data_IF_549045822460
#
_entry.id   IF_549045822460
#
_cell.length_a   1.000
_cell.length_b   1.000
_cell.length_c   1.000
_cell.angle_alpha   90.00
_cell.angle_beta   90.00
_cell.angle_gamma   90.00
#
_symmetry.space_group_name_H-M   'P 1'
#
loop_
_entity.id
_entity.type
_entity.pdbx_description
1 polymer ?
#
# COMPACT_ATOMS: atom_id res chain seq x y z
N UNK A 1 -1.75 10.64 14.14
CA UNK A 1 -1.58 10.31 13.28
C UNK A 1 -1.73 11.11 11.97
N UNK A 2 -1.26 11.09 10.94
CA UNK A 2 -0.68 12.25 9.94
C UNK A 2 -2.00 11.25 9.25
N UNK A 3 -2.69 12.20 8.70
CA UNK A 3 -4.01 12.29 7.03
C UNK A 3 -3.51 12.70 5.83
N UNK A 4 -3.85 12.05 4.75
CA UNK A 4 -3.54 12.00 3.70
C UNK A 4 -4.58 12.42 2.83
N UNK A 5 -4.95 13.11 1.97
CA UNK A 5 -5.99 13.19 0.83
C UNK A 5 -5.35 12.53 -0.47
N UNK A 6 -5.57 11.07 -0.92
CA UNK A 6 -4.93 11.14 -2.17
C UNK A 6 -5.69 11.77 -2.90
N UNK A 7 -6.84 12.21 -3.29
CA UNK A 7 -7.45 12.69 -4.27
C UNK A 7 -6.72 13.84 -5.39
N UNK A 8 -6.83 13.62 -6.34
CA UNK A 8 -6.16 14.38 -7.45
C UNK A 8 -4.89 14.02 -7.38
N UNK A 9 -4.06 13.37 -6.54
CA UNK A 9 -2.69 12.69 -6.02
C UNK A 9 -2.34 11.35 -7.42
N UNK A 10 -1.26 11.81 -7.96
CA UNK A 10 -0.84 10.51 -9.04
C UNK A 10 -0.05 9.57 -8.00
N UNK A 11 0.35 8.41 -8.60
CA UNK A 11 1.11 7.43 -7.95
C UNK A 11 2.26 7.99 -7.32
N UNK A 12 3.10 8.73 -7.71
CA UNK A 12 4.61 9.27 -8.09
C UNK A 12 4.33 10.44 -7.15
N UNK A 13 3.23 11.39 -6.52
CA UNK A 13 3.40 11.99 -5.83
C UNK A 13 2.75 11.65 -5.05
N UNK A 14 1.88 10.32 -4.65
CA UNK A 14 1.97 10.28 -3.50
C UNK A 14 3.06 9.54 -2.68
N UNK A 15 3.49 8.95 -3.29
CA UNK A 15 4.55 7.98 -2.86
C UNK A 15 5.71 9.10 -2.61
N UNK A 16 5.82 10.05 -3.60
CA UNK A 16 6.53 11.45 -2.77
C UNK A 16 6.38 11.80 -1.26
N UNK A 17 4.95 11.91 -0.98
CA UNK A 17 4.56 12.74 0.46
C UNK A 17 4.53 11.14 1.35
N UNK A 18 4.51 9.97 0.93
CA UNK A 18 5.09 8.73 2.13
C UNK A 18 6.27 8.90 2.44
N UNK A 19 7.35 9.36 1.73
CA UNK A 19 8.80 8.89 1.84
C UNK A 19 9.11 9.64 3.30
N UNK A 20 9.81 9.05 4.19
CA UNK A 20 10.31 9.39 5.37
C UNK A 20 9.30 10.11 6.16
N UNK A 21 7.83 9.35 6.12
CA UNK A 21 7.54 9.41 7.33
C UNK A 21 7.08 8.42 7.82
N UNK A 22 7.41 8.62 9.25
CA UNK A 22 7.79 7.45 10.51
C UNK A 22 6.36 7.45 11.41
N UNK A 23 5.35 8.40 11.22
CA UNK A 23 4.40 7.92 12.01
C UNK A 23 3.30 7.16 11.31
N UNK A 24 2.38 6.84 11.73
CA UNK A 24 1.04 5.93 10.95
C UNK A 24 0.15 7.47 10.32
N UNK A 25 0.01 6.71 8.88
CA UNK A 25 -0.73 7.35 8.34
C UNK A 25 -1.78 7.03 8.04
N UNK A 26 -3.19 7.75 7.57
CA UNK A 26 -4.69 7.38 7.05
C UNK A 26 -4.53 8.33 5.93
N UNK A 27 -4.61 7.30 4.75
CA UNK A 27 -4.90 8.26 3.41
C UNK A 27 -6.24 7.55 2.79
N UNK A 28 -6.99 8.88 2.51
CA UNK A 28 -8.36 8.66 2.22
C UNK A 28 -8.36 8.81 0.46
N UNK A 29 -9.61 8.16 0.00
CA UNK A 29 -10.01 9.19 -1.24
C UNK A 29 -9.13 8.13 -2.41
N UNK A 30 -8.02 6.92 -1.64
CA UNK A 30 -8.00 6.28 -3.03
C UNK A 30 -8.03 6.07 -4.00
N UNK A 31 -7.86 6.06 -5.21
CA UNK A 31 -8.84 5.84 -7.00
C UNK A 31 -8.06 5.38 -7.69
N UNK A 32 -7.40 3.96 -7.75
CA UNK A 32 -6.94 3.22 -8.29
C UNK A 32 -5.20 3.77 -8.79
N UNK A 33 -4.85 4.80 -7.59
CA UNK A 33 -2.99 4.76 -7.73
C UNK A 33 -2.53 3.63 -7.34
N UNK A 34 -1.51 3.48 -8.10
CA UNK A 34 -0.85 2.11 -8.26
C UNK A 34 0.85 1.94 -7.38
N UNK A 35 0.76 1.03 -7.21
CA UNK A 35 2.49 0.74 -6.84
C UNK A 35 2.93 2.01 -5.06
N UNK A 36 1.62 1.87 -4.61
CA UNK A 36 1.49 2.39 -3.21
C UNK A 36 2.56 1.85 -2.24
N UNK A 37 3.40 2.72 -1.45
CA UNK A 37 4.87 2.44 -0.33
C UNK A 37 5.55 1.28 -1.48
N UNK A 38 5.57 1.20 -2.57
CA UNK A 38 6.31 0.22 -2.98
C UNK A 38 7.73 0.51 -2.85
N UNK A 39 8.86 -0.58 -2.29
CA UNK A 39 9.86 -0.62 -1.75
C UNK A 39 10.63 0.65 -0.89
N UNK A 40 9.17 0.75 0.08
CA UNK A 40 9.38 1.64 1.25
C UNK A 40 9.73 0.46 2.25
N UNK A 41 10.91 1.53 2.92
CA UNK A 41 11.15 1.19 4.41
C UNK A 41 9.58 1.36 5.49
N UNK A 42 9.93 0.28 6.76
CA UNK A 42 8.48 0.20 7.20
C UNK A 42 7.59 1.20 7.64
N UNK A 43 6.67 1.17 7.13
CA UNK A 43 5.43 1.95 7.09
C UNK A 43 4.44 1.87 7.97
N UNK A 44 3.45 2.57 7.93
CA UNK A 44 2.22 2.12 8.60
C UNK A 44 0.78 2.80 8.38
N UNK A 45 0.37 2.11 7.59
CA UNK A 45 -0.56 2.83 6.70
C UNK A 45 -1.97 2.16 7.11
N UNK A 46 -2.93 3.20 6.71
CA UNK A 46 -4.01 2.74 6.68
C UNK A 46 -4.79 3.63 5.34
N UNK A 47 -5.44 2.65 4.65
CA UNK A 47 -6.49 3.30 2.96
C UNK A 47 -7.85 3.17 3.53
N UNK A 48 -8.26 3.86 3.20
CA UNK A 48 -10.01 4.28 2.73
C UNK A 48 -9.97 4.49 0.80
N UNK A 49 -10.99 3.75 0.49
CA UNK A 49 -10.85 4.00 -1.19
C UNK A 49 -10.39 2.39 -1.30
N UNK A 50 -9.80 2.68 -3.19
CA UNK A 50 -9.56 1.48 -3.97
C UNK A 50 -8.21 2.07 -4.59
N UNK A 51 -6.98 0.92 -3.65
CA UNK A 51 -5.80 1.41 -4.37
C UNK A 51 -5.06 0.66 -5.48
N UNK A 52 -4.82 1.33 -6.30
CA UNK A 52 -4.14 0.47 -7.84
C UNK A 52 -3.51 -0.83 -7.50
N UNK A 53 -2.87 -0.95 -8.88
CA UNK A 53 -2.24 -2.17 -8.72
C UNK A 53 -0.71 -2.44 -7.94
N UNK A 54 0.33 -3.40 -7.57
CA UNK A 54 1.30 -3.62 -6.93
C UNK A 54 1.18 -2.49 -5.76
N UNK A 55 -0.02 -2.45 -4.83
CA UNK A 55 -0.04 -2.04 -3.54
C UNK A 55 0.96 -2.74 -2.77
N UNK A 56 2.21 -2.32 -1.61
CA UNK A 56 3.28 -2.98 -0.90
C UNK A 56 3.86 -3.61 -2.10
N UNK A 57 4.46 -3.18 -3.26
CA UNK A 57 5.82 -4.28 -4.24
C UNK A 57 6.79 -3.83 -3.68
N UNK A 58 7.91 -4.62 -3.67
CA UNK A 58 8.76 -4.54 -2.73
C UNK A 58 8.79 -4.11 -1.35
N UNK A 59 7.74 -3.96 -0.60
CA UNK A 59 7.49 -3.67 0.75
C UNK A 59 9.20 -4.44 1.74
N UNK A 60 9.21 -3.66 2.62
CA UNK A 60 10.36 -3.86 3.62
C UNK A 60 10.28 -3.59 4.88
N UNK A 61 8.21 -3.98 5.09
CA UNK A 61 8.11 -4.23 6.84
C UNK A 61 6.89 -3.06 6.41
N UNK A 62 7.00 -3.26 8.37
CA UNK A 62 5.88 -2.47 8.72
C UNK A 62 3.84 -3.13 8.53
N UNK A 63 3.29 -1.99 7.91
CA UNK A 63 2.13 -2.81 8.17
C UNK A 63 0.97 -1.48 7.42
N UNK A 64 0.21 -2.00 6.43
CA UNK A 64 -0.82 -1.52 5.34
C UNK A 64 -1.59 -2.43 5.65
N UNK A 65 -3.38 -1.24 6.11
CA UNK A 65 -4.13 -2.04 6.51
C UNK A 65 -5.58 -1.51 5.18
N UNK A 66 -5.95 -2.33 4.29
CA UNK A 66 -6.90 -1.45 3.46
C UNK A 66 -8.38 -1.68 3.96
N UNK A 67 -9.11 -0.30 4.27
CA UNK A 67 -10.49 -1.10 4.35
C UNK A 67 -11.69 -0.59 3.41
N UNK A 68 -11.34 -1.94 1.96
CA UNK A 68 -12.12 -1.88 1.09
C UNK A 68 -11.42 -3.02 0.29
N UNK A 69 -11.63 -3.15 -1.24
CA UNK A 69 -10.99 -3.78 -2.13
C UNK A 69 -9.66 -2.90 -2.81
N UNK A 70 -8.57 -4.04 -2.81
CA UNK A 70 -7.93 -3.39 -3.87
C UNK A 70 -7.54 -4.31 -5.23
N UNK A 71 -6.16 -4.23 -5.56
CA UNK A 71 -6.55 -4.36 -7.42
C UNK A 71 -5.72 -5.79 -7.25
N UNK A 72 -4.61 -6.17 -8.17
CA UNK A 72 -3.50 -6.51 -8.85
C UNK A 72 -1.97 -6.92 -8.01
N UNK A 73 -1.51 -7.96 -7.79
CA UNK A 73 -0.07 -7.88 -7.66
C UNK A 73 0.26 -7.04 -6.08
N UNK A 74 -1.06 -7.22 -5.31
CA UNK A 74 -0.76 -6.74 -4.22
C UNK A 74 0.41 -7.45 -3.05
N UNK A 75 1.78 -6.92 -2.72
CA UNK A 75 2.37 -7.65 -2.12
C UNK A 75 3.60 -8.03 -3.18
N UNK A 76 3.17 -7.83 -4.57
CA UNK A 76 3.95 -8.08 -5.71
C UNK A 76 6.07 -8.23 -4.92
N UNK A 77 6.81 -9.09 -4.91
CA UNK A 77 8.01 -9.49 -4.43
C UNK A 77 8.56 -8.62 -3.01
N UNK A 78 7.13 -8.90 -2.53
CA UNK A 78 7.63 -8.42 -0.93
C UNK A 78 8.82 -9.15 0.22
N UNK A 79 9.52 -7.82 0.53
CA UNK A 79 10.38 -8.46 1.22
C UNK A 79 10.01 -8.60 2.68
N UNK A 80 9.11 -8.39 3.76
CA UNK A 80 8.64 -8.21 5.42
C UNK A 80 7.42 -7.59 5.02
N UNK A 81 7.08 -7.34 6.49
CA UNK A 81 5.74 -6.26 6.99
C UNK A 81 4.56 -6.98 6.30
N UNK A 82 3.50 -6.73 6.75
CA UNK A 82 1.72 -7.29 6.82
C UNK A 82 0.96 -6.66 5.67
N UNK A 83 0.21 -6.94 5.11
CA UNK A 83 -0.53 -6.13 3.93
C UNK A 83 -2.25 -7.24 4.61
N UNK A 84 -2.84 -5.99 5.13
CA UNK A 84 -4.40 -6.41 5.61
C UNK A 84 -5.17 -5.68 4.54
N UNK A 85 -5.88 -6.89 3.84
CA UNK A 85 -6.86 -6.77 2.79
C UNK A 85 -8.44 -6.86 3.51
N UNK A 86 -9.56 -5.21 3.68
CA UNK A 86 -11.06 -5.92 4.30
C UNK A 86 -11.68 -6.09 2.87
N UNK A 87 -11.38 -6.72 2.14
CA UNK A 87 -11.86 -6.94 0.75
C UNK A 87 -11.49 -7.61 -0.51
N UNK A 88 -11.55 -7.49 -1.38
CA UNK A 88 -11.43 -8.38 -2.89
C UNK A 88 -10.01 -8.12 -3.14
N UNK A 89 -9.22 -8.91 -3.27
CA UNK A 89 -8.13 -8.48 -4.18
C UNK A 89 -8.11 -9.36 -5.63
N UNK A 90 -7.46 -8.71 -6.44
CA UNK A 90 -7.61 -9.18 -7.48
C UNK A 90 -5.87 -10.54 -7.49
N UNK A 91 -5.89 -10.43 -9.17
CA UNK A 91 -4.69 -11.87 -9.48
C UNK A 91 -3.27 -11.23 -8.77
N UNK A 92 -2.38 -12.57 -8.98
CA UNK A 92 -1.10 -12.48 -8.46
C UNK A 92 -0.86 -11.99 -7.01
N UNK A 93 -1.51 -11.66 -6.05
CA UNK A 93 -1.30 -11.52 -4.97
C UNK A 93 0.12 -11.95 -4.06
N UNK A 94 0.89 -11.37 -3.75
CA UNK A 94 2.16 -12.22 -3.40
C UNK A 94 3.17 -12.84 -4.15
N UNK A 95 2.72 -12.39 -5.62
CA UNK A 95 3.85 -12.68 -6.39
C UNK A 95 5.24 -12.29 -5.71
N UNK A 96 5.73 -13.71 -6.49
CA UNK A 96 7.28 -13.88 -5.70
C UNK A 96 7.90 -13.69 -4.42
N UNK A 97 6.78 -13.25 -3.73
CA UNK A 97 7.04 -12.79 -2.17
C UNK A 97 8.13 -13.15 -1.52
N UNK A 98 8.98 -12.65 -0.63
CA UNK A 98 10.36 -13.37 -0.38
C UNK A 98 9.85 -13.20 1.36
N UNK A 99 9.15 -12.82 1.93
CA UNK A 99 8.79 -12.94 3.61
C UNK A 99 7.25 -11.64 3.28
N UNK A 100 7.02 -11.68 4.31
CA UNK A 100 5.79 -10.86 5.53
C UNK A 100 4.90 -11.83 5.52
N UNK A 101 3.64 -11.17 4.92
CA UNK A 101 2.25 -11.82 5.09
C UNK A 101 1.57 -10.85 4.45
N UNK A 102 0.56 -11.69 3.61
CA UNK A 102 -0.78 -10.97 3.12
C UNK A 102 -2.23 -11.50 3.89
#
# INVERSE_FOLDING_TARGET
>A
MISIDADHLDHKALNDRLRGIKAPVQLTNCCGQRFIAAGMAPVSLSITGVPGNALGAYLNGGKIVVHGNAQDAVGDTMNDGTIIVHGSIGDAAGYAMRGGKI
#
